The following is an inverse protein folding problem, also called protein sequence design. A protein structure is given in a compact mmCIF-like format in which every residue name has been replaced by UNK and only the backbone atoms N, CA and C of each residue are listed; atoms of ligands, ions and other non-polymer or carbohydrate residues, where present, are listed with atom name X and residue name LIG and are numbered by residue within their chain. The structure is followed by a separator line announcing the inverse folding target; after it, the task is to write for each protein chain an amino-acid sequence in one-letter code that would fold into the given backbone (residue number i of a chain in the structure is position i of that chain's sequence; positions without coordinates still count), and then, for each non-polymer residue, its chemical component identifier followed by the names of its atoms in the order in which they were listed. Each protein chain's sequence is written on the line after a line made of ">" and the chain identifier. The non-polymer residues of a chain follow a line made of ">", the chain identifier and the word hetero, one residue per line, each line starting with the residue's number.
data_IF_755475182825
#
_entry.id   IF_755475182825
#
_cell.length_a   1.000
_cell.length_b   1.000
_cell.length_c   1.000
_cell.angle_alpha   90.00
_cell.angle_beta   90.00
_cell.angle_gamma   90.00
#
_symmetry.space_group_name_H-M   'P 1'
#
loop_
_entity.id
_entity.type
_entity.pdbx_description
1 polymer ?
#
# COMPACT_ATOMS: atom_id res chain seq x y z
N UNK A 1 -23.41 3.31 17.50
CA UNK A 1 -22.74 2.67 15.96
C UNK A 1 -22.97 3.57 15.38
N UNK A 2 -22.04 3.78 14.05
CA UNK A 2 -22.27 4.02 12.85
C UNK A 2 -22.82 2.93 11.81
N UNK A 3 -23.87 3.85 11.42
CA UNK A 3 -24.77 2.71 9.79
C UNK A 3 -23.61 2.36 8.84
N UNK A 4 -23.66 1.61 8.13
CA UNK A 4 -22.48 1.46 7.23
C UNK A 4 -22.39 3.04 5.82
N UNK A 5 -23.82 3.04 5.29
CA UNK A 5 -23.84 4.87 5.14
C UNK A 5 -22.81 5.98 5.51
N UNK A 6 -23.26 5.49 6.96
CA UNK A 6 -22.76 7.08 7.74
C UNK A 6 -20.48 6.57 7.56
N UNK A 7 -20.21 5.64 7.52
CA UNK A 7 -19.30 5.09 7.65
C UNK A 7 -18.71 5.72 6.00
N UNK A 8 -19.57 4.95 4.90
CA UNK A 8 -18.61 5.21 3.71
C UNK A 8 -18.97 6.57 3.35
N UNK A 9 -19.82 7.83 3.74
CA UNK A 9 -19.91 9.13 3.52
C UNK A 9 -18.44 9.67 4.25
N UNK A 10 -17.57 9.51 5.61
CA UNK A 10 -16.93 9.81 6.04
C UNK A 10 -15.83 9.23 5.14
N UNK A 11 -15.77 8.02 4.83
CA UNK A 11 -14.34 7.59 4.19
C UNK A 11 -14.31 8.37 2.71
N UNK A 12 -15.37 8.37 2.14
CA UNK A 12 -15.40 9.06 0.68
C UNK A 12 -15.33 10.31 1.04
N UNK A 13 -15.31 11.09 2.03
CA UNK A 13 -15.61 12.35 2.34
C UNK A 13 -13.43 12.89 2.84
N UNK A 14 -13.11 11.61 3.14
CA UNK A 14 -11.65 11.76 3.37
C UNK A 14 -10.59 11.49 2.03
N UNK A 15 -11.14 10.73 1.48
CA UNK A 15 -10.78 10.77 -0.02
C UNK A 15 -10.77 12.05 -0.85
N UNK A 16 -12.05 12.58 -1.02
CA UNK A 16 -12.14 13.38 -1.73
C UNK A 16 -11.00 14.87 -0.95
N UNK A 17 -11.50 14.95 0.35
CA UNK A 17 -10.09 15.85 1.07
C UNK A 17 -8.53 15.54 0.43
N UNK A 18 -8.45 14.17 0.06
CA UNK A 18 -6.79 13.49 -0.04
C UNK A 18 -6.81 14.46 -1.59
N UNK A 19 -7.52 14.19 -2.84
CA UNK A 19 -7.47 13.98 -3.74
C UNK A 19 -7.30 15.66 -4.02
N UNK A 20 -8.14 16.49 -3.22
CA UNK A 20 -7.82 18.23 -3.72
C UNK A 20 -7.01 18.65 -2.68
N UNK A 21 -6.61 17.91 -2.14
CA UNK A 21 -4.81 18.58 -1.23
C UNK A 21 -4.08 17.54 -2.47
N UNK A 22 -3.95 16.87 -3.09
CA UNK A 22 -3.04 16.25 -4.12
C UNK A 22 -3.51 15.69 -5.46
N UNK A 23 -3.85 16.45 -5.78
CA UNK A 23 -4.43 16.58 -7.51
C UNK A 23 -3.97 15.36 -8.30
N UNK A 24 -2.36 15.33 -8.41
CA UNK A 24 -1.76 15.22 -9.41
C UNK A 24 -1.19 13.62 -8.75
N UNK A 25 -1.37 13.04 -7.58
CA UNK A 25 -1.02 11.84 -7.08
C UNK A 25 -2.25 11.06 -7.73
N UNK A 26 -1.91 9.65 -8.44
CA UNK A 26 -2.69 8.10 -8.28
C UNK A 26 -2.99 8.44 -7.43
N UNK A 27 -4.41 7.49 -7.79
CA UNK A 27 -5.71 6.74 -6.69
C UNK A 27 -5.21 5.69 -6.83
N UNK A 28 -4.77 4.89 -6.12
CA UNK A 28 -4.86 3.19 -5.91
C UNK A 28 -5.68 2.76 -5.45
N UNK A 29 -6.06 1.57 -5.81
CA UNK A 29 -7.26 0.48 -5.20
C UNK A 29 -6.52 -0.53 -4.43
N UNK A 30 -6.65 -1.03 -3.52
CA UNK A 30 -6.19 -1.91 -2.64
C UNK A 30 -7.45 -2.64 -2.42
N UNK A 31 -7.58 -3.77 -3.03
CA UNK A 31 -8.96 -4.73 -2.91
C UNK A 31 -8.43 -5.80 -1.80
N UNK A 32 -8.97 -6.09 -0.82
CA UNK A 32 -8.88 -7.26 0.32
C UNK A 32 -9.39 -8.22 -0.80
N UNK A 33 -8.70 -9.46 -0.49
CA UNK A 33 -8.37 -10.63 -1.03
C UNK A 33 -9.96 -11.58 -0.43
N UNK A 34 -10.39 -11.29 0.51
CA UNK A 34 -11.80 -11.51 0.82
C UNK A 34 -12.82 -10.93 -0.06
N UNK A 35 -12.96 -9.76 -0.40
CA UNK A 35 -13.78 -9.01 -1.36
C UNK A 35 -14.01 -10.10 -3.13
N UNK A 36 -12.46 -10.79 -3.46
CA UNK A 36 -12.55 -11.52 -4.49
C UNK A 36 -12.65 -13.33 -3.94
N UNK A 37 -13.60 -13.64 -3.55
CA UNK A 37 -13.29 -14.67 -3.26
C UNK A 37 -13.56 -15.93 -4.16
N UNK A 38 -13.88 -16.07 -5.16
CA UNK A 38 -13.55 -16.90 -6.57
C UNK A 38 -12.76 -16.32 -7.70
N UNK A 39 -12.92 -17.23 -8.54
CA UNK A 39 -13.11 -16.74 -9.85
C UNK A 39 -14.00 -17.17 -10.71
N UNK A 40 -15.14 -17.63 -10.19
CA UNK A 40 -16.12 -18.41 -10.34
C UNK A 40 -17.46 -17.26 -10.73
N UNK A 41 -16.96 -15.99 -10.20
CA UNK A 41 -17.98 -14.63 -10.56
C UNK A 41 -17.80 -13.38 -11.38
N UNK A 42 -18.72 -13.38 -12.33
CA UNK A 42 -17.71 -11.39 -12.99
C UNK A 42 -17.86 -10.28 -11.87
N UNK A 43 -18.24 -10.75 -10.62
CA UNK A 43 -18.78 -9.34 -10.10
C UNK A 43 -18.44 -9.58 -8.47
N UNK A 44 -18.01 -8.34 -7.75
CA UNK A 44 -17.51 -8.51 -6.31
C UNK A 44 -18.81 -7.13 -5.92
N UNK A 45 -18.57 -7.24 -4.63
CA UNK A 45 -19.65 -6.10 -3.94
C UNK A 45 -17.86 -5.54 -2.84
N UNK A 46 -17.75 -4.75 -2.76
CA UNK A 46 -16.70 -4.32 -1.75
C UNK A 46 -17.46 -2.84 -1.27
N UNK A 47 -16.99 -2.84 -0.01
CA UNK A 47 -17.06 -1.10 0.48
C UNK A 47 -15.81 -0.62 0.97
N UNK A 48 -16.08 1.08 0.31
CA UNK A 48 -15.03 1.82 0.90
C UNK A 48 -14.30 2.13 1.82
N UNK A 49 -13.90 1.44 1.97
CA UNK A 49 -12.52 1.70 3.64
C UNK A 49 -12.09 2.92 3.31
N UNK A 50 -10.82 3.25 4.68
CA UNK A 50 -9.78 4.50 4.46
C UNK A 50 -9.05 4.61 3.63
N UNK A 51 -8.87 6.04 3.21
CA UNK A 51 -7.98 5.98 2.54
C UNK A 51 -6.82 7.08 2.88
N UNK A 52 -5.77 6.70 2.08
CA UNK A 52 -4.39 7.61 3.18
C UNK A 52 -3.04 8.14 1.72
N UNK A 53 -1.99 8.90 1.95
CA UNK A 53 -1.17 9.09 1.33
C UNK A 53 0.03 7.65 1.50
N UNK A 54 0.54 7.34 0.80
CA UNK A 54 1.51 6.15 1.00
C UNK A 54 2.33 6.26 -0.29
N UNK A 55 4.03 4.96 -0.61
CA UNK A 55 4.04 5.18 -1.24
C UNK A 55 4.08 3.62 -2.42
N UNK A 56 3.88 3.40 -3.10
CA UNK A 56 3.27 1.92 -3.37
C UNK A 56 4.33 1.27 -4.17
N UNK A 57 4.32 0.02 -4.25
CA UNK A 57 5.43 -0.89 -5.40
C UNK A 57 4.88 -1.78 -5.84
N UNK A 58 4.45 -2.07 -7.17
CA UNK A 58 4.34 -3.44 -7.75
C UNK A 58 5.81 -3.94 -8.59
N UNK A 59 5.67 -5.25 -7.67
CA UNK A 59 6.99 -5.52 -8.65
C UNK A 59 6.33 -6.65 -9.46
N UNK A 60 5.38 -6.28 -9.74
CA UNK A 60 4.32 -7.78 -11.07
C UNK A 60 4.40 -8.80 -9.84
N UNK A 61 4.63 -9.21 -9.33
CA UNK A 61 3.74 -10.33 -7.77
C UNK A 61 2.95 -9.80 -6.85
N UNK A 62 3.59 -9.11 -5.88
CA UNK A 62 2.90 -8.29 -5.07
C UNK A 62 2.80 -6.74 -5.05
N UNK A 63 1.88 -6.28 -4.43
CA UNK A 63 1.90 -4.91 -4.56
C UNK A 63 2.23 -4.36 -2.78
N UNK A 64 3.46 -3.77 -2.60
CA UNK A 64 3.88 -3.03 -1.44
C UNK A 64 3.75 -1.54 -0.86
N UNK A 65 3.55 -1.56 0.08
CA UNK A 65 3.35 0.10 0.85
C UNK A 65 4.21 0.23 1.12
N UNK A 66 5.05 1.59 1.52
CA UNK A 66 6.15 1.65 1.66
C UNK A 66 6.26 1.86 3.62
N UNK A 67 4.92 2.10 3.83
CA UNK A 67 4.31 2.08 5.42
C UNK A 67 4.90 1.27 6.24
N UNK A 68 4.52 -0.07 5.46
CA UNK A 68 3.83 -1.01 6.27
C UNK A 68 5.35 -2.26 5.47
N UNK A 69 5.67 -1.80 4.74
CA UNK A 69 6.54 -3.13 3.98
C UNK A 69 8.21 -3.12 4.23
N UNK A 70 8.72 -1.85 3.86
CA UNK A 70 9.54 -1.22 4.05
C UNK A 70 10.79 -1.67 4.78
N UNK A 71 10.47 -1.87 6.02
CA UNK A 71 11.25 -2.65 7.47
C UNK A 71 11.85 -3.37 6.84
N UNK A 72 10.75 -4.66 6.52
CA UNK A 72 11.05 -6.22 5.79
C UNK A 72 11.56 -6.46 4.74
N UNK A 73 11.46 -5.52 3.41
CA UNK A 73 12.47 -5.35 2.45
C UNK A 73 13.70 -4.94 2.25
N UNK A 74 13.98 -3.94 3.62
CA UNK A 74 15.08 -3.74 3.90
C UNK A 74 16.23 -4.92 4.72
N UNK A 75 15.52 -5.64 5.08
CA UNK A 75 15.69 -6.99 6.15
C UNK A 75 16.12 -8.16 4.91
N UNK A 76 15.63 -8.48 4.13
CA UNK A 76 15.62 -9.52 3.26
C UNK A 76 16.69 -8.76 2.41
N UNK A 77 17.13 -7.29 1.82
CA UNK A 77 18.26 -7.20 1.36
C UNK A 77 19.46 -7.56 2.19
N UNK A 78 19.33 -7.51 3.46
CA UNK A 78 20.65 -7.30 4.32
C UNK A 78 20.81 -8.75 4.35
N UNK A 79 20.14 -9.89 4.69
CA UNK A 79 20.29 -11.04 4.56
C UNK A 79 20.49 -11.38 3.83
N UNK A 80 21.10 -11.13 2.71
CA UNK A 80 21.97 -11.73 1.03
C UNK A 80 23.13 -10.58 1.25
N UNK A 81 23.73 -9.51 2.06
CA UNK A 81 25.23 -9.16 1.86
C UNK A 81 25.62 -10.33 3.12
N UNK A 82 27.24 -10.25 2.32
CA UNK A 82 27.81 -11.11 3.53
C UNK A 82 28.17 -10.70 4.61
N UNK A 83 28.13 -11.27 5.38
CA UNK A 83 28.48 -11.18 7.04
C UNK A 83 29.89 -10.55 7.66
N UNK A 84 30.96 -10.39 6.38
CA UNK A 84 32.29 -9.69 6.39
C UNK A 84 32.15 -8.00 6.13
N UNK A 85 30.68 -7.83 5.62
CA UNK A 85 30.84 -6.43 5.75
C UNK A 85 30.10 -5.75 6.55
N UNK A 86 31.39 -4.68 7.00
CA UNK A 86 30.21 -3.68 8.35
C UNK A 86 28.98 -3.66 8.63
N UNK A 87 28.48 -3.72 9.38
CA UNK A 87 26.70 -3.38 9.80
C UNK A 87 26.58 -2.17 9.24
N UNK A 88 27.22 -1.26 9.35
CA UNK A 88 26.43 0.13 9.45
C UNK A 88 26.70 0.15 7.65
N UNK A 89 27.52 -0.09 6.98
CA UNK A 89 27.49 -0.40 5.59
C UNK A 89 26.64 -1.31 4.78
N UNK A 90 26.73 -2.23 4.78
CA UNK A 90 25.13 -3.66 5.24
C UNK A 90 23.86 -2.49 5.09
N UNK A 91 23.57 -1.84 6.33
CA UNK A 91 22.53 -1.45 6.55
C UNK A 91 21.96 -0.62 5.67
N UNK A 92 23.13 0.36 5.14
CA UNK A 92 22.70 1.48 4.14
C UNK A 92 22.30 1.40 3.21
N UNK A 93 23.56 0.16 3.14
CA UNK A 93 23.65 0.11 1.34
C UNK A 93 22.06 -1.30 1.16
N UNK A 94 21.67 -1.55 2.02
CA UNK A 94 20.56 -2.27 2.45
C UNK A 94 19.51 -1.25 2.07
N UNK A 95 19.18 -0.13 3.09
CA UNK A 95 18.21 1.09 2.87
C UNK A 95 18.44 1.72 1.52
N UNK A 96 19.58 1.70 0.92
CA UNK A 96 19.56 2.96 -0.08
C UNK A 96 19.13 2.03 -1.35
N UNK A 97 18.90 0.55 -1.45
CA UNK A 97 18.50 -0.30 -2.11
C UNK A 97 17.25 -0.06 -2.11
N UNK A 98 16.27 -0.71 -1.40
CA UNK A 98 15.10 -0.70 -1.29
C UNK A 98 14.26 0.79 -1.45
N UNK A 99 15.46 2.07 -1.13
CA UNK A 99 14.85 3.49 -1.47
C UNK A 99 14.61 3.59 -3.01
N UNK A 100 15.55 2.64 -3.66
CA UNK A 100 15.44 3.02 -5.11
C UNK A 100 14.45 2.04 -6.05
N UNK A 101 13.45 1.09 -5.23
CA UNK A 101 12.34 0.65 -5.97
C UNK A 101 11.72 1.51 -6.54
N UNK A 102 10.54 1.15 -7.39
CA UNK A 102 10.00 1.96 -8.43
C UNK A 102 8.47 2.20 -7.66
N UNK A 103 8.61 3.36 -6.33
CA UNK A 103 7.94 3.91 -5.28
C UNK A 103 7.11 4.54 -6.03
N UNK A 104 5.62 4.67 -6.06
CA UNK A 104 4.70 5.87 -6.80
C UNK A 104 4.04 6.35 -5.26
N UNK A 105 4.26 7.60 -4.99
CA UNK A 105 2.99 8.35 -4.11
C UNK A 105 1.84 8.16 -4.26
N UNK A 106 0.98 7.81 -4.29
CA UNK A 106 -0.25 7.74 -4.47
C UNK A 106 -1.34 8.02 -3.11
N UNK A 107 -2.63 7.71 -3.56
CA UNK A 107 -3.85 8.24 -2.36
C UNK A 107 -4.24 6.78 -2.56
N UNK A 108 -4.10 6.13 -1.50
CA UNK A 108 -4.15 4.43 -1.16
C UNK A 108 -5.82 4.40 -0.90
N UNK A 109 -6.35 3.86 -1.41
CA UNK A 109 -7.78 3.50 -1.14
C UNK A 109 -8.00 1.77 -0.65
N UNK A 110 -8.46 1.38 0.46
CA UNK A 110 -9.07 -0.23 0.59
C UNK A 110 -10.00 -0.03 0.38
N UNK A 111 -10.01 -0.98 -0.19
CA UNK A 111 -11.53 -1.89 -0.49
C UNK A 111 -12.03 -2.79 0.11
N UNK A 112 -12.78 -2.97 1.16
CA UNK A 112 -12.90 -4.08 2.32
C UNK A 112 -13.96 -4.92 1.88
N UNK A 113 -14.57 -6.18 2.82
CA UNK A 113 -16.17 -6.33 2.74
C UNK A 113 -17.30 -5.19 2.79
N UNK A 114 -18.04 -5.89 2.31
CA UNK A 114 -19.23 -4.99 2.18
C UNK A 114 -20.03 -4.61 3.70
#
# INVERSE_FOLDING_TARGET
>A
MKTQSEIQMENVTELLNLIKKNPDLPIVLMVDSEVVASDEHTTWLGSFGRAEIDYVWDNGKRIYFKTYDFEELVQNVLDEIPAEVDDEIADKTATDAVEKYEWVKSIVVQIGLP
#
